data_IF_394486366873
#
_entry.id   IF_394486366873
#
_cell.length_a   1.000
_cell.length_b   1.000
_cell.length_c   1.000
_cell.angle_alpha   90.00
_cell.angle_beta   90.00
_cell.angle_gamma   90.00
#
_symmetry.space_group_name_H-M   'P 1'
#
loop_
_entity.id
_entity.type
_entity.pdbx_description
1 polymer ?
2 non-polymer ?
3 water ?
#
# COMPACT_ATOMS: atom_id res chain seq x y z
N UNK A 1 -26.51 21.09 -15.45
CA UNK A 1 -25.19 21.71 -15.58
C UNK A 1 -24.78 21.61 -17.04
N UNK A 2 -24.33 22.71 -17.67
CA UNK A 2 -23.86 22.66 -19.07
C UNK A 2 -22.56 21.85 -19.23
N UNK A 3 -22.20 21.54 -20.48
CA UNK A 3 -21.01 20.71 -20.81
C UNK A 3 -19.69 21.24 -20.28
N UNK A 4 -19.44 22.54 -20.47
CA UNK A 4 -18.19 23.13 -19.96
C UNK A 4 -18.11 23.05 -18.41
N UNK A 5 -19.22 23.28 -17.72
CA UNK A 5 -19.22 23.19 -16.27
C UNK A 5 -19.04 21.74 -15.81
N UNK A 6 -19.65 20.77 -16.52
CA UNK A 6 -19.47 19.30 -16.20
C UNK A 6 -17.99 18.95 -16.27
N UNK A 7 -17.36 19.34 -17.37
CA UNK A 7 -15.92 19.16 -17.54
C UNK A 7 -15.09 19.84 -16.46
N UNK A 8 -15.47 21.05 -16.02
CA UNK A 8 -14.72 21.68 -14.94
C UNK A 8 -14.91 20.94 -13.60
N UNK A 9 -16.09 20.38 -13.42
CA UNK A 9 -16.45 19.64 -12.19
C UNK A 9 -15.57 18.39 -12.13
N UNK A 10 -15.48 17.68 -13.24
CA UNK A 10 -14.58 16.48 -13.30
C UNK A 10 -13.12 16.86 -13.06
N UNK A 11 -12.65 17.92 -13.70
CA UNK A 11 -11.27 18.36 -13.49
C UNK A 11 -11.02 18.82 -12.06
N UNK A 12 -12.04 19.35 -11.37
CA UNK A 12 -11.91 19.78 -9.96
C UNK A 12 -11.51 18.54 -9.12
N UNK A 13 -12.21 17.42 -9.35
CA UNK A 13 -11.93 16.26 -8.50
C UNK A 13 -10.56 15.70 -8.85
N UNK A 14 -10.23 15.65 -10.14
CA UNK A 14 -8.90 15.21 -10.58
C UNK A 14 -7.80 16.04 -9.99
N UNK A 15 -8.05 17.36 -9.97
CA UNK A 15 -7.06 18.25 -9.42
C UNK A 15 -6.85 18.04 -7.90
N UNK A 16 -7.93 17.73 -7.16
CA UNK A 16 -7.79 17.44 -5.73
C UNK A 16 -6.84 16.23 -5.57
N UNK A 17 -7.02 15.22 -6.41
CA UNK A 17 -6.13 14.02 -6.30
C UNK A 17 -4.69 14.33 -6.67
N UNK A 18 -4.53 15.17 -7.69
CA UNK A 18 -3.22 15.62 -8.10
C UNK A 18 -2.53 16.33 -6.92
N UNK A 19 -3.25 17.20 -6.23
CA UNK A 19 -2.66 17.93 -5.09
C UNK A 19 -2.19 16.98 -3.99
N UNK A 20 -3.00 15.97 -3.73
CA UNK A 20 -2.65 14.99 -2.66
C UNK A 20 -1.35 14.27 -3.01
N UNK A 21 -1.18 13.92 -4.28
CA UNK A 21 0.06 13.27 -4.73
C UNK A 21 1.26 14.22 -4.55
N UNK A 22 1.05 15.48 -4.95
CA UNK A 22 2.10 16.48 -4.84
C UNK A 22 2.55 16.65 -3.41
N UNK A 23 1.61 16.64 -2.45
CA UNK A 23 1.85 16.83 -1.01
C UNK A 23 2.83 15.76 -0.59
N UNK A 24 2.64 14.54 -1.12
CA UNK A 24 3.52 13.42 -0.74
C UNK A 24 4.91 13.50 -1.39
N UNK A 25 4.99 13.88 -2.67
CA UNK A 25 6.26 13.98 -3.39
C UNK A 25 7.11 15.08 -2.72
N UNK A 26 6.43 16.11 -2.23
CA UNK A 26 7.12 17.26 -1.58
C UNK A 26 7.54 16.97 -0.14
N UNK A 27 7.12 15.84 0.41
CA UNK A 27 7.40 15.49 1.81
C UNK A 27 8.77 14.76 1.91
N UNK A 28 9.34 14.62 3.12
CA UNK A 28 10.72 14.05 3.16
C UNK A 28 10.86 12.55 2.82
N UNK A 29 9.75 11.81 3.04
CA UNK A 29 9.72 10.35 2.87
C UNK A 29 10.90 9.70 3.59
N UNK A 30 11.24 10.19 4.80
CA UNK A 30 12.47 9.70 5.52
C UNK A 30 12.61 8.20 5.66
N UNK A 31 11.49 7.54 5.99
CA UNK A 31 11.53 6.08 6.26
C UNK A 31 11.53 5.23 5.00
N UNK A 32 11.49 5.86 3.84
CA UNK A 32 11.47 5.05 2.57
C UNK A 32 12.74 4.33 2.26
N UNK A 33 13.88 4.86 2.70
CA UNK A 33 15.10 4.11 2.51
C UNK A 33 15.07 2.83 3.34
N UNK A 34 14.65 2.93 4.61
CA UNK A 34 14.52 1.74 5.44
C UNK A 34 13.48 0.77 4.83
N UNK A 35 12.43 1.33 4.23
CA UNK A 35 11.41 0.46 3.58
C UNK A 35 12.05 -0.38 2.47
N UNK A 36 12.84 0.30 1.62
CA UNK A 36 13.51 -0.39 0.53
C UNK A 36 14.44 -1.49 1.05
N UNK A 37 15.27 -1.17 2.04
CA UNK A 37 16.17 -2.16 2.62
C UNK A 37 15.49 -3.37 3.21
N UNK A 38 14.39 -3.17 3.94
CA UNK A 38 13.62 -4.30 4.52
C UNK A 38 13.09 -5.15 3.39
N UNK A 39 12.48 -4.50 2.38
CA UNK A 39 11.98 -5.27 1.23
C UNK A 39 13.04 -6.04 0.45
N UNK A 40 14.24 -5.45 0.35
CA UNK A 40 15.34 -6.13 -0.34
C UNK A 40 15.81 -7.38 0.40
N UNK A 41 15.62 -7.37 1.71
CA UNK A 41 16.05 -8.44 2.61
C UNK A 41 15.07 -9.59 2.60
N UNK A 42 13.86 -9.37 2.05
CA UNK A 42 12.82 -10.40 2.13
C UNK A 42 13.24 -11.65 1.39
N UNK A 43 13.29 -12.78 2.09
CA UNK A 43 13.63 -14.04 1.47
C UNK A 43 12.41 -14.84 1.03
N UNK A 44 11.21 -14.36 1.42
CA UNK A 44 9.98 -15.06 1.02
C UNK A 44 9.19 -14.11 0.11
N UNK A 45 7.87 -14.09 0.28
CA UNK A 45 7.04 -13.21 -0.49
C UNK A 45 6.64 -11.97 0.31
N UNK A 46 6.34 -10.88 -0.39
CA UNK A 46 5.76 -9.69 0.23
C UNK A 46 4.24 -9.86 0.22
N UNK A 47 3.65 -9.94 1.41
CA UNK A 47 2.19 -10.24 1.48
C UNK A 47 1.51 -8.96 1.83
N UNK A 48 0.61 -8.50 0.94
CA UNK A 48 -0.13 -7.26 1.20
C UNK A 48 -1.49 -7.62 1.80
N UNK A 49 -1.89 -6.86 2.83
CA UNK A 49 -3.18 -7.13 3.48
C UNK A 49 -3.92 -5.81 3.57
N UNK A 50 -5.23 -5.84 3.22
CA UNK A 50 -6.09 -4.64 3.30
C UNK A 50 -7.53 -5.09 3.17
N UNK A 51 -8.42 -4.13 3.43
CA UNK A 51 -9.87 -4.34 3.17
C UNK A 51 -10.42 -3.08 2.54
N UNK A 52 -11.63 -3.16 1.98
CA UNK A 52 -12.18 -1.92 1.35
C UNK A 52 -11.33 -1.41 0.19
N UNK A 53 -11.35 -0.09 0.00
CA UNK A 53 -10.61 0.46 -1.16
C UNK A 53 -9.12 0.31 -0.96
N UNK A 54 -8.65 0.35 0.30
CA UNK A 54 -7.22 0.05 0.58
C UNK A 54 -6.85 -1.34 0.12
N UNK A 55 -7.75 -2.29 0.34
CA UNK A 55 -7.53 -3.70 -0.05
C UNK A 55 -7.45 -3.80 -1.58
N UNK A 56 -8.26 -3.03 -2.30
CA UNK A 56 -8.20 -3.11 -3.77
C UNK A 56 -6.86 -2.53 -4.26
N UNK A 57 -6.44 -1.42 -3.65
CA UNK A 57 -5.08 -0.89 -3.98
C UNK A 57 -3.99 -1.92 -3.57
N UNK A 58 -4.15 -2.59 -2.43
CA UNK A 58 -3.21 -3.64 -1.98
C UNK A 58 -3.12 -4.75 -3.02
N UNK A 59 -4.26 -5.14 -3.62
CA UNK A 59 -4.28 -6.16 -4.71
C UNK A 59 -3.44 -5.62 -5.90
N UNK A 60 -3.65 -4.34 -6.29
CA UNK A 60 -2.88 -3.78 -7.40
C UNK A 60 -1.39 -3.80 -7.07
N UNK A 61 -1.03 -3.38 -5.85
CA UNK A 61 0.39 -3.31 -5.54
C UNK A 61 1.04 -4.70 -5.47
N UNK A 62 0.33 -5.70 -4.93
CA UNK A 62 0.92 -7.08 -4.97
C UNK A 62 1.19 -7.49 -6.40
N UNK A 63 0.24 -7.20 -7.30
CA UNK A 63 0.41 -7.62 -8.68
C UNK A 63 1.58 -6.85 -9.33
N UNK A 64 1.68 -5.56 -9.02
CA UNK A 64 2.77 -4.71 -9.61
C UNK A 64 4.14 -5.15 -9.04
N UNK A 65 4.20 -5.45 -7.74
CA UNK A 65 5.47 -5.95 -7.20
C UNK A 65 5.84 -7.22 -7.93
N UNK A 66 4.90 -8.16 -8.08
CA UNK A 66 5.23 -9.45 -8.69
C UNK A 66 5.68 -9.30 -10.14
N UNK A 67 4.98 -8.45 -10.87
CA UNK A 67 5.21 -8.29 -12.33
C UNK A 67 6.52 -7.60 -12.58
N UNK A 68 7.07 -6.95 -11.57
CA UNK A 68 8.35 -6.21 -11.73
C UNK A 68 9.46 -6.87 -10.94
N UNK A 69 9.28 -8.11 -10.48
CA UNK A 69 10.37 -8.89 -9.93
C UNK A 69 10.45 -9.13 -8.44
N UNK A 70 9.44 -8.67 -7.69
CA UNK A 70 9.40 -8.93 -6.25
C UNK A 70 8.18 -9.85 -5.94
N UNK A 71 8.37 -11.16 -5.71
CA UNK A 71 7.26 -12.09 -5.51
C UNK A 71 6.40 -11.53 -4.36
N UNK A 72 5.10 -11.50 -4.61
CA UNK A 72 4.15 -10.81 -3.70
C UNK A 72 2.77 -11.33 -4.01
N UNK A 73 1.89 -11.36 -3.01
CA UNK A 73 0.48 -11.60 -3.28
C UNK A 73 -0.35 -10.90 -2.18
N UNK A 74 -1.66 -10.90 -2.40
CA UNK A 74 -2.59 -10.20 -1.54
C UNK A 74 -3.41 -11.18 -0.73
N UNK A 75 -3.62 -10.80 0.56
CA UNK A 75 -4.54 -11.53 1.47
C UNK A 75 -5.49 -10.51 2.01
N UNK A 76 -6.79 -10.75 1.79
CA UNK A 76 -7.79 -9.82 2.36
C UNK A 76 -7.83 -9.90 3.86
N UNK A 77 -7.97 -8.74 4.52
CA UNK A 77 -7.85 -8.73 6.01
C UNK A 77 -8.91 -9.59 6.70
N UNK A 78 -10.14 -9.66 6.17
CA UNK A 78 -11.14 -10.56 6.77
C UNK A 78 -10.86 -11.98 6.44
N UNK A 79 -10.50 -12.27 5.21
CA UNK A 79 -10.16 -13.66 4.93
C UNK A 79 -8.95 -14.15 5.78
N UNK A 80 -7.99 -13.25 6.08
CA UNK A 80 -6.87 -13.61 6.92
C UNK A 80 -7.34 -14.23 8.23
N UNK A 81 -8.35 -13.61 8.86
CA UNK A 81 -8.71 -14.10 10.23
C UNK A 81 -9.69 -15.28 10.14
N UNK A 82 -10.08 -15.65 8.91
CA UNK A 82 -10.85 -16.86 8.63
C UNK A 82 -9.99 -17.94 7.98
N UNK A 83 -8.69 -17.93 8.22
CA UNK A 83 -7.83 -19.03 7.82
C UNK A 83 -6.67 -18.59 6.95
N UNK A 84 -6.85 -17.48 6.21
CA UNK A 84 -5.83 -17.15 5.19
C UNK A 84 -4.54 -16.66 5.80
N UNK A 85 -4.51 -16.38 7.12
CA UNK A 85 -3.21 -16.18 7.75
C UNK A 85 -2.27 -17.38 7.55
N UNK A 86 -2.82 -18.57 7.25
CA UNK A 86 -2.04 -19.73 6.94
C UNK A 86 -1.28 -19.63 5.63
N UNK A 87 -1.57 -18.58 4.85
CA UNK A 87 -0.79 -18.37 3.62
C UNK A 87 0.56 -17.74 3.88
N UNK A 88 0.70 -17.12 5.06
CA UNK A 88 1.88 -16.32 5.45
C UNK A 88 2.81 -17.26 6.21
N UNK A 89 4.02 -17.42 5.70
CA UNK A 89 5.01 -18.32 6.32
C UNK A 89 6.25 -17.57 6.77
N UNK A 90 7.17 -18.26 7.46
CA UNK A 90 8.19 -17.56 8.26
C UNK A 90 8.99 -16.42 7.60
N UNK A 91 9.43 -16.63 6.36
CA UNK A 91 10.28 -15.67 5.62
C UNK A 91 9.48 -14.52 4.96
N UNK A 92 8.14 -14.59 5.00
CA UNK A 92 7.37 -13.55 4.30
C UNK A 92 7.36 -12.27 5.08
N UNK A 93 7.29 -11.16 4.36
CA UNK A 93 7.20 -9.83 4.99
C UNK A 93 5.81 -9.35 4.70
N UNK A 94 5.15 -8.72 5.66
CA UNK A 94 3.71 -8.34 5.54
C UNK A 94 3.62 -6.83 5.48
N UNK A 95 2.89 -6.31 4.47
CA UNK A 95 2.59 -4.89 4.43
C UNK A 95 1.10 -4.77 4.67
N UNK A 96 0.70 -4.09 5.73
CA UNK A 96 -0.72 -3.90 6.00
C UNK A 96 -1.10 -2.47 5.64
N UNK A 97 -2.13 -2.29 4.80
CA UNK A 97 -2.53 -0.97 4.30
C UNK A 97 -3.84 -0.58 4.90
N UNK A 98 -3.84 0.55 5.60
CA UNK A 98 -5.07 1.09 6.16
C UNK A 98 -4.91 2.61 6.28
N UNK A 99 -5.75 3.37 5.60
CA UNK A 99 -5.53 4.82 5.61
C UNK A 99 -5.63 5.35 7.06
N UNK A 100 -6.70 4.99 7.75
CA UNK A 100 -6.82 5.46 9.14
C UNK A 100 -5.83 4.77 10.07
N UNK A 101 -5.48 3.52 9.79
CA UNK A 101 -4.67 2.74 10.74
C UNK A 101 -5.50 2.30 11.95
N UNK A 102 -6.83 2.38 11.81
CA UNK A 102 -7.75 2.00 12.90
C UNK A 102 -8.78 0.96 12.48
N UNK A 103 -8.71 0.51 11.21
CA UNK A 103 -9.79 -0.35 10.69
C UNK A 103 -9.83 -1.61 11.49
N UNK A 104 -11.01 -1.94 12.06
CA UNK A 104 -11.13 -3.09 12.97
C UNK A 104 -10.66 -4.39 12.34
N UNK A 105 -11.04 -4.59 11.07
CA UNK A 105 -10.65 -5.84 10.42
C UNK A 105 -9.14 -6.00 10.29
N UNK A 106 -8.39 -4.92 10.11
CA UNK A 106 -6.98 -5.03 9.95
C UNK A 106 -6.33 -5.20 11.31
N UNK A 107 -6.82 -4.47 12.31
CA UNK A 107 -6.20 -4.69 13.65
C UNK A 107 -6.42 -6.11 14.14
N UNK A 108 -7.54 -6.74 13.74
CA UNK A 108 -7.84 -8.11 14.14
C UNK A 108 -6.82 -9.13 13.69
N UNK A 109 -6.03 -8.81 12.66
CA UNK A 109 -5.00 -9.71 12.26
C UNK A 109 -3.75 -9.72 13.15
N UNK A 110 -3.63 -8.66 13.98
CA UNK A 110 -2.31 -8.40 14.61
C UNK A 110 -1.87 -9.41 15.72
N UNK A 111 -2.80 -9.81 16.62
CA UNK A 111 -2.31 -10.81 17.60
C UNK A 111 -1.73 -12.08 16.99
N UNK A 112 -2.40 -12.63 15.93
CA UNK A 112 -1.83 -13.76 15.30
C UNK A 112 -0.52 -13.43 14.60
N UNK A 113 -0.47 -12.30 13.88
CA UNK A 113 0.76 -12.00 13.17
C UNK A 113 1.97 -11.77 14.13
N UNK A 114 1.67 -11.24 15.33
CA UNK A 114 2.72 -11.13 16.36
C UNK A 114 3.23 -12.51 16.82
N UNK A 115 2.32 -13.46 17.05
CA UNK A 115 2.71 -14.85 17.34
C UNK A 115 3.47 -15.52 16.23
N UNK A 116 3.13 -15.21 14.98
CA UNK A 116 3.76 -15.84 13.84
C UNK A 116 5.15 -15.30 13.61
N UNK A 117 5.37 -14.05 14.03
CA UNK A 117 6.73 -13.48 14.05
C UNK A 117 7.18 -12.73 12.82
N UNK A 118 6.37 -12.71 11.78
CA UNK A 118 6.81 -11.97 10.62
C UNK A 118 7.09 -10.48 10.82
N UNK A 119 7.98 -9.92 10.01
CA UNK A 119 8.23 -8.50 10.01
C UNK A 119 7.03 -7.78 9.39
N UNK A 120 6.49 -6.82 10.12
CA UNK A 120 5.24 -6.13 9.74
C UNK A 120 5.54 -4.70 9.37
N UNK A 121 5.01 -4.27 8.20
CA UNK A 121 5.13 -2.90 7.73
C UNK A 121 3.72 -2.36 7.62
N UNK A 122 3.48 -1.13 8.02
CA UNK A 122 2.19 -0.51 7.83
C UNK A 122 2.28 0.68 6.88
N UNK A 123 1.26 0.86 6.03
CA UNK A 123 1.10 2.09 5.29
C UNK A 123 -0.16 2.75 5.81
N UNK A 124 -0.06 3.89 6.52
CA UNK A 124 -1.21 4.59 7.12
C UNK A 124 -0.95 6.08 7.05
N UNK A 125 -1.96 6.85 7.42
CA UNK A 125 -1.81 8.28 7.38
C UNK A 125 -1.09 8.81 8.61
N UNK A 126 -0.79 7.95 9.58
CA UNK A 126 -0.20 8.42 10.88
C UNK A 126 0.59 7.39 11.62
N UNK A 127 1.83 7.74 11.98
CA UNK A 127 2.63 6.86 12.83
C UNK A 127 1.99 6.57 14.20
N UNK A 128 1.05 7.41 14.61
CA UNK A 128 0.40 7.24 15.90
C UNK A 128 -0.82 6.33 15.86
N UNK A 129 -1.15 5.81 14.67
CA UNK A 129 -2.35 4.98 14.56
C UNK A 129 -2.09 3.65 15.24
N UNK A 130 -3.17 2.96 15.61
CA UNK A 130 -3.10 1.66 16.24
C UNK A 130 -2.29 0.67 15.44
N UNK A 131 -2.58 0.62 14.13
CA UNK A 131 -1.80 -0.27 13.28
C UNK A 131 -0.28 0.06 13.21
N UNK A 132 0.02 1.35 13.01
CA UNK A 132 1.38 1.81 12.87
C UNK A 132 2.22 1.54 14.13
N UNK A 133 1.58 1.76 15.28
CA UNK A 133 2.22 1.50 16.58
C UNK A 133 2.57 0.03 16.77
N UNK A 134 1.78 -0.88 16.17
CA UNK A 134 1.95 -2.31 16.28
C UNK A 134 2.83 -2.92 15.25
N UNK A 135 3.28 -2.14 14.27
CA UNK A 135 4.14 -2.71 13.27
C UNK A 135 5.62 -2.47 13.51
N UNK A 136 6.46 -3.28 12.88
CA UNK A 136 7.90 -3.07 12.99
C UNK A 136 8.39 -1.84 12.25
N UNK A 137 7.81 -1.55 11.08
CA UNK A 137 8.13 -0.36 10.32
C UNK A 137 6.81 0.29 9.95
N UNK A 138 6.61 1.49 10.49
CA UNK A 138 5.50 2.37 10.08
C UNK A 138 5.95 3.32 8.99
N UNK A 139 5.22 3.28 7.86
CA UNK A 139 5.45 4.20 6.79
C UNK A 139 4.27 5.14 6.80
N UNK A 140 4.52 6.44 6.95
CA UNK A 140 3.44 7.41 7.08
C UNK A 140 3.24 8.02 5.69
N UNK A 141 2.02 7.89 5.17
CA UNK A 141 1.68 8.45 3.86
C UNK A 141 0.58 9.46 4.16
N UNK A 142 0.97 10.73 4.37
CA UNK A 142 0.02 11.74 4.83
C UNK A 142 -1.01 12.08 3.73
N UNK A 143 -2.27 12.09 4.12
CA UNK A 143 -3.36 12.49 3.24
C UNK A 143 -4.26 13.41 4.05
N UNK A 144 -4.28 14.67 3.64
CA UNK A 144 -5.01 15.78 4.28
C UNK A 144 -6.53 15.62 4.31
N UNK A 145 -7.09 15.28 3.15
CA UNK A 145 -8.52 15.25 2.90
C UNK A 145 -8.78 14.27 1.75
N UNK A 146 -10.03 13.90 1.57
CA UNK A 146 -10.44 13.21 0.33
C UNK A 146 -10.91 14.22 -0.70
N UNK A 147 -11.22 13.76 -1.92
CA UNK A 147 -11.53 14.69 -3.02
C UNK A 147 -12.97 15.15 -2.99
N UNK A 148 -13.85 14.44 -2.28
CA UNK A 148 -15.29 14.77 -2.31
C UNK A 148 -15.57 15.90 -1.31
N UNK A 149 -16.69 16.61 -1.46
CA UNK A 149 -16.98 17.74 -0.55
C UNK A 149 -17.09 17.31 0.91
N UNK A 150 -17.69 16.13 1.11
CA UNK A 150 -17.83 15.48 2.41
C UNK A 150 -16.50 14.97 3.00
N UNK A 151 -15.53 14.66 2.13
CA UNK A 151 -14.19 14.22 2.54
C UNK A 151 -14.20 12.78 3.05
N UNK A 152 -15.15 12.01 2.52
CA UNK A 152 -15.44 10.65 3.00
C UNK A 152 -14.99 9.55 2.05
N UNK A 153 -14.98 9.82 0.74
CA UNK A 153 -14.70 8.77 -0.26
C UNK A 153 -13.19 8.59 -0.49
N UNK A 154 -12.63 7.33 -0.30
CA UNK A 154 -11.22 7.15 -0.68
C UNK A 154 -10.98 7.47 -2.15
N UNK A 155 -10.13 8.48 -2.35
CA UNK A 155 -9.96 9.05 -3.69
C UNK A 155 -8.56 9.60 -3.60
N UNK A 156 -8.38 10.71 -2.88
CA UNK A 156 -7.01 11.18 -2.65
C UNK A 156 -6.20 10.04 -1.96
N UNK A 157 -6.74 9.39 -0.93
CA UNK A 157 -5.88 8.46 -0.16
C UNK A 157 -5.55 7.18 -0.97
N UNK A 158 -6.53 6.57 -1.64
CA UNK A 158 -6.27 5.34 -2.40
C UNK A 158 -5.33 5.65 -3.56
N UNK A 159 -5.48 6.80 -4.18
CA UNK A 159 -4.58 7.15 -5.28
C UNK A 159 -3.19 7.43 -4.76
N UNK A 160 -3.04 8.13 -3.62
CA UNK A 160 -1.69 8.40 -3.14
C UNK A 160 -0.93 7.11 -2.80
N UNK A 161 -1.61 6.18 -2.09
CA UNK A 161 -1.00 4.92 -1.73
C UNK A 161 -0.61 4.12 -3.01
N UNK A 162 -1.45 4.21 -4.04
CA UNK A 162 -1.09 3.50 -5.29
C UNK A 162 0.17 4.09 -5.90
N UNK A 163 0.25 5.42 -5.94
CA UNK A 163 1.45 6.04 -6.54
C UNK A 163 2.71 5.74 -5.74
N UNK A 164 2.58 5.84 -4.40
CA UNK A 164 3.71 5.51 -3.53
C UNK A 164 4.17 4.05 -3.73
N UNK A 165 3.20 3.12 -3.68
CA UNK A 165 3.52 1.68 -3.81
C UNK A 165 4.11 1.35 -5.18
N UNK A 166 3.57 1.95 -6.24
CA UNK A 166 4.11 1.74 -7.59
C UNK A 166 5.59 2.19 -7.63
N UNK A 167 5.86 3.34 -7.00
CA UNK A 167 7.24 3.87 -7.04
C UNK A 167 8.19 2.96 -6.25
N UNK A 168 7.74 2.45 -5.09
CA UNK A 168 8.51 1.47 -4.35
C UNK A 168 8.80 0.23 -5.19
N UNK A 169 7.76 -0.32 -5.83
CA UNK A 169 7.92 -1.48 -6.67
C UNK A 169 8.97 -1.20 -7.78
N UNK A 170 8.83 -0.05 -8.44
CA UNK A 170 9.75 0.26 -9.56
C UNK A 170 11.17 0.49 -9.08
N UNK A 171 11.34 1.08 -7.88
CA UNK A 171 12.70 1.28 -7.35
C UNK A 171 13.31 -0.07 -7.00
N UNK A 172 12.54 -1.00 -6.37
CA UNK A 172 13.09 -2.33 -6.07
C UNK A 172 13.47 -3.04 -7.39
N UNK A 173 12.63 -2.87 -8.43
CA UNK A 173 12.81 -3.55 -9.70
C UNK A 173 14.13 -3.06 -10.34
N UNK A 174 14.32 -1.74 -10.35
CA UNK A 174 15.57 -1.14 -10.92
C UNK A 174 16.76 -1.58 -10.12
N UNK A 175 16.66 -1.52 -8.79
CA UNK A 175 17.78 -1.93 -7.90
C UNK A 175 18.21 -3.39 -8.05
N UNK A 176 17.29 -4.31 -8.38
CA UNK A 176 17.64 -5.70 -8.54
C UNK A 176 17.98 -6.06 -9.99
N UNK A 177 17.98 -5.06 -10.89
CA UNK A 177 18.34 -5.28 -12.31
C UNK A 177 17.34 -6.21 -13.02
N UNK A 178 16.06 -6.04 -12.69
CA UNK A 178 15.04 -6.75 -13.40
C UNK A 178 15.02 -6.34 -14.88
N UNK A 179 14.95 -7.34 -15.77
CA UNK A 179 15.12 -7.11 -17.22
C UNK A 179 13.86 -7.16 -18.05
N UNK A 180 13.90 -6.62 -19.27
CA UNK A 180 12.84 -6.86 -20.27
C UNK A 180 12.57 -8.36 -20.45
N UNK A 181 13.61 -9.20 -20.44
CA UNK A 181 13.43 -10.61 -20.70
C UNK A 181 12.66 -11.21 -19.50
N UNK A 182 12.97 -10.77 -18.28
CA UNK A 182 12.19 -11.22 -17.08
C UNK A 182 10.72 -10.74 -17.19
N UNK A 183 10.53 -9.49 -17.58
CA UNK A 183 9.18 -8.99 -17.80
C UNK A 183 8.42 -9.83 -18.83
N UNK A 184 9.06 -10.22 -19.94
CA UNK A 184 8.39 -11.03 -20.96
C UNK A 184 7.99 -12.41 -20.43
N UNK A 185 8.82 -12.96 -19.56
CA UNK A 185 8.62 -14.28 -18.98
C UNK A 185 7.30 -14.23 -18.18
N UNK A 186 7.12 -13.15 -17.42
CA UNK A 186 5.89 -13.08 -16.59
C UNK A 186 4.69 -12.51 -17.33
N UNK A 187 4.88 -11.94 -18.52
CA UNK A 187 3.82 -11.36 -19.36
C UNK A 187 3.83 -11.92 -20.76
N UNK A 188 3.62 -13.23 -20.91
CA UNK A 188 3.55 -13.84 -22.25
C UNK A 188 2.22 -13.45 -22.98
X LIG B 1 -14.27 2.70 2.79
X LIG B 1 -14.09 3.73 2.28
X LIG B 1 -13.35 1.62 2.43
X LIG B 1 -13.32 1.32 1.07
X LIG B 1 -12.09 2.08 3.03
X LIG B 1 -10.95 1.92 2.18
X LIG B 1 -12.21 1.09 4.16
X LIG B 1 -13.17 1.54 5.10
X LIG B 1 -10.90 0.84 4.85
X LIG B 1 -10.49 2.01 5.45
X LIG B 1 -8.93 2.06 5.81
X LIG B 1 -8.12 2.37 4.54
X LIG B 1 -8.89 3.30 6.85
X LIG B 1 -8.55 0.76 6.30
#
# INVERSE_FOLDING_TARGET
MNNTDLIHLIKHFMHNELKAVEEVIDSPLSEFANLIKVLQSCQGKVVFIGVGKSGIIARKLAATFASTGTPSFFVHGTEAVHGDLGMVAKDDVVILISNSGETAEILATLPSLKKMGNYLISFTRSHHSSLAISCDLSVEIPVKSEADNLGLAPSCSSTVVLVVGDAVALALSELKKFTRADFGLYHPGGALGIKANS
A5P C1 O1 C2 O2 C3 O3 C4 O4 C5 O5 P O1P O2P O3P
#
